data_IF_889273649254
#
_entry.id   IF_889273649254
#
_cell.length_a   1.000
_cell.length_b   1.000
_cell.length_c   1.000
_cell.angle_alpha   90.00
_cell.angle_beta   90.00
_cell.angle_gamma   90.00
#
_symmetry.space_group_name_H-M   'P 1'
#
loop_
_entity.id
_entity.type
_entity.pdbx_description
1 polymer ?
#
# COMPACT_ATOMS: atom_id res chain seq x y z
N UNK A 1 3.32 -15.17 -6.18
CA UNK A 1 1.74 -14.54 -5.33
C UNK A 1 1.52 -15.95 -4.83
N UNK A 2 1.60 -17.08 -5.29
CA UNK A 2 1.31 -18.12 -4.90
C UNK A 2 2.91 -19.36 -4.53
N UNK A 3 2.56 -20.58 -4.52
CA UNK A 3 3.59 -21.74 -4.10
C UNK A 3 4.41 -22.05 -5.48
N UNK A 4 3.72 -21.08 -6.95
CA UNK A 4 4.64 -21.74 -7.43
C UNK A 4 5.33 -20.43 -8.42
N UNK A 5 5.19 -19.49 -7.67
CA UNK A 5 5.40 -17.85 -7.69
C UNK A 5 7.44 -17.90 -8.24
N UNK A 6 7.83 -17.43 -9.21
CA UNK A 6 9.09 -17.61 -9.11
C UNK A 6 10.17 -17.35 -8.00
N UNK A 7 9.63 -17.17 -7.18
CA UNK A 7 10.58 -16.60 -5.69
C UNK A 7 11.05 -17.74 -4.74
N UNK A 8 10.03 -18.70 -5.49
CA UNK A 8 10.17 -20.05 -4.59
C UNK A 8 10.91 -21.06 -5.17
N UNK A 9 12.22 -20.61 -6.52
CA UNK A 9 13.14 -21.59 -6.74
C UNK A 9 14.41 -21.67 -5.69
N UNK A 10 14.49 -20.41 -4.65
CA UNK A 10 15.15 -20.44 -3.93
C UNK A 10 15.52 -21.54 -2.74
N UNK A 11 16.25 -22.24 -1.92
CA UNK A 11 16.42 -23.28 -1.21
C UNK A 11 17.05 -22.30 -0.12
N UNK A 12 17.56 -21.69 -0.05
CA UNK A 12 18.13 -20.96 1.10
C UNK A 12 17.89 -19.29 1.72
N UNK A 13 17.55 -18.82 2.70
CA UNK A 13 17.44 -17.31 2.94
C UNK A 13 17.75 -17.05 4.15
N UNK A 14 18.10 -16.30 4.53
CA UNK A 14 18.38 -15.30 5.73
C UNK A 14 17.19 -15.14 6.73
N UNK A 15 16.13 -14.81 6.12
CA UNK A 15 14.57 -14.62 6.55
C UNK A 15 13.69 -14.37 5.68
N UNK A 16 12.28 -15.12 5.57
CA UNK A 16 10.70 -15.10 5.30
C UNK A 16 10.33 -13.83 5.89
N UNK A 17 10.01 -13.21 5.38
CA UNK A 17 8.54 -11.78 5.52
C UNK A 17 7.31 -11.86 5.45
N UNK A 18 6.62 -12.09 6.26
CA UNK A 18 5.11 -12.34 5.65
C UNK A 18 4.48 -11.00 6.09
N UNK A 19 4.17 -10.07 4.90
CA UNK A 19 3.27 -8.93 5.12
C UNK A 19 2.09 -8.83 5.39
N UNK A 20 1.14 -7.79 4.95
CA UNK A 20 -0.17 -8.47 5.76
C UNK A 20 -0.82 -8.83 4.96
N UNK A 21 -1.70 -9.97 4.89
CA UNK A 21 -2.49 -10.79 4.11
C UNK A 21 -4.01 -10.12 3.51
N UNK A 22 -4.36 -10.09 2.59
CA UNK A 22 -5.87 -9.62 2.28
C UNK A 22 -6.04 -10.68 0.98
N UNK A 23 -7.48 -10.58 0.73
CA UNK A 23 -8.31 -11.08 -0.20
C UNK A 23 -7.92 -10.80 -1.69
N UNK A 24 -7.16 -11.04 -2.47
CA UNK A 24 -6.34 -10.52 -3.92
C UNK A 24 -6.05 -11.47 -4.47
N UNK A 25 -5.63 -11.26 -5.55
CA UNK A 25 -5.13 -12.20 -6.44
C UNK A 25 -6.25 -13.45 -7.25
N UNK A 26 -7.80 -13.41 -6.76
CA UNK A 26 -8.46 -14.42 -6.80
C UNK A 26 -8.85 -14.78 -8.36
N UNK A 27 -8.12 -13.93 -9.10
CA UNK A 27 -7.94 -14.75 -10.37
C UNK A 27 -7.39 -16.21 -10.95
N UNK A 28 -6.86 -16.52 -10.00
CA UNK A 28 -5.21 -17.63 -9.73
C UNK A 28 -6.20 -18.86 -9.08
N UNK A 29 -7.30 -18.35 -8.39
CA UNK A 29 -8.12 -19.77 -7.13
C UNK A 29 -8.95 -19.99 -7.93
N UNK A 30 -9.48 -21.15 -8.04
CA UNK A 30 -11.04 -21.92 -8.29
C UNK A 30 -11.88 -20.79 -7.55
N UNK A 31 -13.10 -20.41 -8.06
CA UNK A 31 -14.18 -19.64 -7.13
C UNK A 31 -14.44 -20.06 -5.79
N UNK A 32 -14.47 -21.73 -5.54
CA UNK A 32 -14.91 -21.74 -3.85
C UNK A 32 -13.70 -21.90 -3.19
N UNK A 33 -12.57 -21.44 -3.61
CA UNK A 33 -11.06 -21.75 -2.90
C UNK A 33 -10.79 -20.33 -2.57
N UNK A 34 -11.46 -19.48 -3.09
CA UNK A 34 -10.98 -17.58 -2.94
C UNK A 34 -11.24 -16.92 -1.49
N UNK A 35 -10.75 -17.77 -0.38
CA UNK A 35 -10.95 -17.70 1.09
C UNK A 35 -9.31 -17.10 1.48
N UNK A 36 -9.74 -16.17 2.86
CA UNK A 36 -8.40 -15.90 3.01
C UNK A 36 -7.53 -16.92 3.85
N UNK A 37 -7.92 -18.25 4.05
CA UNK A 37 -7.21 -19.04 4.74
C UNK A 37 -6.11 -19.31 3.26
N UNK A 38 -7.41 -20.35 1.96
CA UNK A 38 -6.15 -20.05 0.79
C UNK A 38 -5.40 -19.44 0.28
N UNK A 39 -5.15 -17.93 0.33
CA UNK A 39 -4.59 -16.78 0.23
C UNK A 39 -3.45 -17.06 1.62
N UNK A 40 -3.46 -17.47 2.64
CA UNK A 40 -2.50 -17.31 3.35
C UNK A 40 -2.01 -18.77 2.88
N UNK A 41 -2.52 -19.92 3.24
CA UNK A 41 -1.50 -21.30 2.76
C UNK A 41 -0.86 -20.91 1.13
N UNK A 42 -1.44 -20.15 0.16
CA UNK A 42 -0.37 -20.27 -1.30
C UNK A 42 0.55 -19.32 -1.10
N UNK A 43 0.85 -18.00 0.26
CA UNK A 43 2.11 -17.13 0.72
C UNK A 43 2.68 -17.75 1.64
N UNK A 44 2.18 -18.87 2.55
CA UNK A 44 3.06 -19.04 3.38
C UNK A 44 3.42 -20.74 3.65
N UNK A 45 2.94 -21.32 2.72
CA UNK A 45 3.21 -22.92 2.77
C UNK A 45 4.47 -23.34 2.45
N UNK A 46 5.23 -22.50 1.87
CA UNK A 46 6.60 -22.69 1.15
C UNK A 46 7.73 -22.14 1.31
N UNK A 47 7.16 -21.01 2.53
CA UNK A 47 8.50 -19.99 3.35
C UNK A 47 9.58 -21.24 3.87
N UNK A 48 11.01 -21.31 3.83
CA UNK A 48 12.18 -22.01 4.42
C UNK A 48 12.32 -22.22 5.53
N UNK A 49 12.98 -22.69 5.90
CA UNK A 49 13.01 -22.74 7.83
C UNK A 49 14.33 -21.87 7.87
N UNK A 50 14.22 -20.77 7.95
CA UNK A 50 14.71 -19.69 8.38
C UNK A 50 14.12 -18.81 9.39
N UNK A 51 14.53 -17.38 9.50
CA UNK A 51 13.94 -16.66 10.52
C UNK A 51 12.67 -16.05 9.67
N UNK A 52 11.39 -16.34 9.92
CA UNK A 52 9.98 -16.16 9.81
C UNK A 52 9.86 -14.74 10.40
N UNK A 53 9.26 -13.75 9.77
CA UNK A 53 8.80 -12.39 10.30
C UNK A 53 7.46 -12.09 9.80
N UNK A 54 6.31 -12.31 11.00
CA UNK A 54 5.01 -11.82 10.27
C UNK A 54 4.70 -10.43 10.72
N UNK A 55 4.38 -9.91 9.84
CA UNK A 55 3.46 -8.41 10.23
C UNK A 55 2.54 -8.08 10.76
N UNK A 56 1.79 -6.88 10.78
CA UNK A 56 0.71 -7.02 11.34
C UNK A 56 -0.21 -7.53 10.32
N UNK A 57 -1.66 -8.22 10.95
CA UNK A 57 -2.56 -8.19 10.30
C UNK A 57 -3.81 -7.99 10.11
N UNK A 58 -4.64 -7.46 9.66
CA UNK A 58 -6.25 -6.76 9.79
C UNK A 58 -6.85 -7.36 10.40
N UNK A 59 -6.79 -8.89 10.48
CA UNK A 59 -7.90 -9.59 11.62
C UNK A 59 -7.35 -10.72 11.97
N UNK A 60 -7.60 -10.99 13.49
CA UNK A 60 -7.32 -12.23 13.46
C UNK A 60 -6.95 -13.42 13.38
N UNK A 61 -8.18 -13.48 12.86
CA UNK A 61 -8.86 -15.10 12.20
C UNK A 61 -7.13 -15.16 10.89
N UNK A 62 -6.92 -13.99 10.24
CA UNK A 62 -5.34 -13.78 9.36
C UNK A 62 -4.63 -14.31 9.92
N UNK A 63 -4.12 -13.76 10.94
CA UNK A 63 -2.70 -13.87 11.76
C UNK A 63 -2.80 -15.70 12.81
N UNK A 64 -4.53 -16.19 12.90
CA UNK A 64 -4.42 -17.36 13.05
C UNK A 64 -4.60 -18.10 12.32
N UNK A 65 -4.38 -18.12 11.26
CA UNK A 65 -4.34 -19.02 9.86
C UNK A 65 -2.93 -19.23 9.87
N UNK A 66 -1.89 -18.00 9.48
CA UNK A 66 -0.78 -18.01 9.23
C UNK A 66 0.07 -18.43 10.39
N UNK A 67 -0.57 -18.63 11.81
CA UNK A 67 0.26 -19.06 12.88
C UNK A 67 0.28 -20.85 12.72
N UNK A 68 -0.90 -20.98 12.26
CA UNK A 68 -1.10 -22.46 12.00
C UNK A 68 -0.27 -23.16 10.77
N UNK A 69 -0.63 -22.47 9.74
CA UNK A 69 -0.21 -23.08 8.62
C UNK A 69 1.49 -23.04 8.48
N UNK A 70 2.42 -22.54 9.52
CA UNK A 70 3.82 -21.80 9.52
C UNK A 70 4.31 -23.03 10.99
N UNK A 71 3.08 -23.77 11.44
CA UNK A 71 3.38 -24.28 13.09
C UNK A 71 4.35 -25.43 12.83
N UNK A 72 4.50 -25.84 11.53
CA UNK A 72 5.37 -27.03 11.93
C UNK A 72 6.68 -26.76 11.06
N UNK A 73 6.92 -25.69 10.80
CA UNK A 73 7.60 -24.85 10.11
C UNK A 73 8.84 -24.69 11.56
N UNK A 74 10.20 -25.57 11.34
CA UNK A 74 11.55 -25.37 12.26
C UNK A 74 12.18 -23.68 12.60
N UNK A 75 11.63 -23.08 11.92
CA UNK A 75 12.34 -21.67 11.82
C UNK A 75 12.02 -20.63 13.33
N UNK A 76 12.80 -19.75 13.75
CA UNK A 76 12.77 -19.14 14.52
C UNK A 76 11.34 -17.85 13.82
N UNK A 77 10.31 -17.83 14.74
CA UNK A 77 8.99 -16.98 14.23
C UNK A 77 8.93 -15.64 15.05
N UNK A 78 8.72 -14.60 14.73
CA UNK A 78 8.87 -13.06 15.05
C UNK A 78 7.62 -12.51 14.84
N UNK A 79 6.75 -12.48 15.71
CA UNK A 79 5.35 -11.73 15.68
C UNK A 79 4.95 -11.02 16.19
N UNK A 80 4.50 -9.45 15.21
CA UNK A 80 3.52 -8.54 15.37
C UNK A 80 3.09 -8.55 16.58
N UNK A 81 3.23 -7.74 18.26
CA UNK A 81 2.09 -7.38 19.06
C UNK A 81 2.84 -8.30 20.24
N UNK A 82 3.38 -9.45 19.41
CA UNK A 82 3.95 -10.26 20.43
C UNK A 82 5.58 -10.44 20.73
N UNK A 83 6.37 -10.08 19.36
CA UNK A 83 7.36 -10.16 19.68
C UNK A 83 8.42 -8.46 19.18
N UNK A 84 7.13 -8.30 18.65
CA UNK A 84 7.92 -6.90 18.28
C UNK A 84 6.43 -5.90 18.67
N UNK A 85 6.60 -4.68 18.81
CA UNK A 85 5.82 -3.06 18.18
C UNK A 85 5.91 -2.12 18.08
N UNK A 86 5.34 -1.28 17.56
CA UNK A 86 5.74 0.08 17.81
C UNK A 86 4.69 1.62 17.86
N UNK A 87 5.12 2.45 18.05
CA UNK A 87 3.85 3.17 18.55
C UNK A 87 4.24 4.83 18.30
N UNK A 88 3.50 5.61 18.30
CA UNK A 88 3.95 7.06 17.88
C UNK A 88 3.32 7.35 18.82
N UNK A 89 4.91 8.85 19.42
CA UNK A 89 4.33 9.65 20.75
C UNK A 89 3.20 11.20 19.87
N UNK A 90 3.04 12.51 21.04
CA UNK A 90 2.71 13.04 20.52
C UNK A 90 3.34 14.31 20.07
N UNK A 91 4.76 14.06 20.22
CA UNK A 91 6.22 14.38 19.46
C UNK A 91 6.53 14.06 18.37
N UNK A 92 5.74 13.03 17.64
CA UNK A 92 5.67 13.13 15.92
C UNK A 92 7.49 11.91 16.15
N UNK A 93 7.17 11.00 17.06
CA UNK A 93 8.51 10.22 17.33
C UNK A 93 8.14 8.65 17.21
N UNK A 94 8.93 7.64 16.31
CA UNK A 94 8.03 6.36 16.31
C UNK A 94 9.15 5.52 17.22
N UNK A 95 8.51 5.10 18.34
CA UNK A 95 9.16 4.26 18.98
C UNK A 95 8.50 2.73 18.70
N UNK A 96 10.17 1.91 18.41
CA UNK A 96 9.84 0.49 18.39
C UNK A 96 10.53 -0.14 19.23
N UNK A 97 9.73 -1.34 19.62
CA UNK A 97 10.04 -1.98 21.13
C UNK A 97 10.56 -3.64 20.29
N UNK A 98 11.12 -4.78 20.66
CA UNK A 98 11.34 -6.20 20.65
C UNK A 98 12.62 -6.46 22.19
N UNK A 99 12.91 -7.72 21.91
CA UNK A 99 13.57 -8.05 23.09
C UNK A 99 14.78 -7.49 23.36
N UNK A 100 15.05 -6.91 22.36
CA UNK A 100 16.33 -6.11 22.41
C UNK A 100 16.89 -4.82 22.68
N UNK A 101 15.31 -4.29 23.43
CA UNK A 101 15.13 -2.81 23.88
C UNK A 101 14.40 -2.08 22.93
N UNK A 102 14.51 -0.72 23.13
CA UNK A 102 13.39 0.13 22.88
C UNK A 102 14.27 1.17 21.94
N UNK A 103 13.56 1.43 20.68
CA UNK A 103 14.27 2.58 20.10
C UNK A 103 13.35 3.73 19.24
N UNK A 104 13.92 4.64 20.26
CA UNK A 104 13.37 6.24 19.91
C UNK A 104 13.91 6.34 18.38
N UNK A 105 12.80 6.55 17.31
CA UNK A 105 13.13 7.16 15.79
C UNK A 105 12.49 7.87 15.36
N UNK A 106 13.28 8.74 14.79
CA UNK A 106 12.84 10.26 14.16
C UNK A 106 11.14 9.25 13.25
N UNK A 107 10.63 10.38 12.51
CA UNK A 107 9.47 9.91 11.67
C UNK A 107 9.69 9.95 10.47
N UNK A 108 9.51 8.59 9.44
CA UNK A 108 10.11 8.27 8.20
C UNK A 108 8.94 9.98 7.73
N UNK A 109 9.43 9.87 6.24
CA UNK A 109 9.39 10.77 5.08
C UNK A 109 8.53 10.18 4.42
N UNK A 110 7.53 9.14 4.98
CA UNK A 110 6.67 8.29 4.06
C UNK A 110 5.28 8.48 4.34
N UNK A 111 4.37 8.47 3.84
CA UNK A 111 3.14 9.00 4.43
C UNK A 111 1.96 7.37 4.67
N UNK A 112 1.38 7.96 5.67
CA UNK A 112 0.27 6.47 5.93
C UNK A 112 0.37 5.36 7.02
N UNK A 113 -0.26 5.36 7.68
CA UNK A 113 -0.21 4.48 9.25
C UNK A 113 0.75 2.93 8.83
N UNK A 114 0.13 2.57 7.28
CA UNK A 114 0.55 1.29 7.18
C UNK A 114 1.99 1.22 6.80
N UNK A 115 2.58 2.45 6.45
CA UNK A 115 4.05 2.35 6.49
C UNK A 115 4.70 2.39 7.61
N UNK A 116 4.23 2.48 8.87
CA UNK A 116 5.27 2.62 10.03
C UNK A 116 5.32 1.40 10.35
N UNK A 117 3.81 0.34 10.05
CA UNK A 117 3.78 -0.97 10.09
C UNK A 117 4.46 -1.84 9.05
N UNK A 118 4.84 -1.62 8.15
CA UNK A 118 6.14 -2.20 7.23
C UNK A 118 7.51 -1.60 7.53
N UNK A 119 7.89 -0.22 8.13
CA UNK A 119 9.12 -0.36 8.64
C UNK A 119 9.27 -0.48 10.17
N UNK A 120 8.28 -1.14 10.93
CA UNK A 120 8.57 -1.75 12.59
C UNK A 120 8.70 -3.42 11.86
N UNK A 121 8.43 -3.69 10.59
CA UNK A 121 8.46 -5.52 10.30
C UNK A 121 10.04 -5.60 9.60
N UNK A 122 10.40 -4.39 9.17
CA UNK A 122 11.71 -4.56 8.18
C UNK A 122 12.96 -4.06 9.45
N UNK A 123 12.69 -3.36 10.50
CA UNK A 123 13.76 -3.64 11.86
C UNK A 123 12.98 -4.34 12.06
N UNK A 124 12.04 -4.95 12.51
CA UNK A 124 11.96 -6.34 13.67
C UNK A 124 12.84 -7.41 12.58
N UNK A 125 13.13 -7.60 11.53
CA UNK A 125 13.37 -8.44 10.49
C UNK A 125 15.47 -7.97 10.86
N UNK A 126 15.34 -6.52 10.38
CA UNK A 126 16.94 -6.50 10.26
C UNK A 126 17.69 -6.69 12.21
N UNK A 127 17.04 -6.55 13.10
CA UNK A 127 17.50 -6.91 13.94
C UNK A 127 17.74 -8.65 15.06
N UNK A 128 16.71 -9.36 13.60
CA UNK A 128 17.00 -10.84 13.87
C UNK A 128 17.64 -11.37 13.80
N UNK A 129 18.20 -10.64 12.18
CA UNK A 129 19.12 -11.25 11.35
C UNK A 129 20.66 -11.45 11.99
N UNK A 130 20.68 -9.93 13.00
CA UNK A 130 22.10 -9.78 13.19
C UNK A 130 23.26 -10.01 12.45
N UNK A 131 22.92 -9.06 11.70
CA UNK A 131 23.87 -8.32 9.97
C UNK A 131 24.78 -7.62 10.66
N UNK A 132 24.86 -7.04 11.69
CA UNK A 132 25.98 -6.11 11.75
C UNK A 132 25.58 -4.40 11.82
N UNK A 133 23.72 -4.59 11.52
CA UNK A 133 23.19 -3.50 11.32
C UNK A 133 22.91 -3.23 12.58
N UNK A 134 23.50 -1.32 13.54
CA UNK A 134 23.43 -0.91 14.27
C UNK A 134 22.08 -0.04 14.19
N UNK A 135 21.57 0.19 15.74
CA UNK A 135 20.43 1.12 15.94
C UNK A 135 20.68 2.74 15.29
N UNK A 136 21.94 2.84 15.01
CA UNK A 136 22.15 3.96 14.26
C UNK A 136 21.78 4.20 12.66
N UNK A 137 21.97 2.68 11.88
CA UNK A 137 22.03 2.79 10.69
C UNK A 137 20.49 2.62 10.38
N UNK A 138 19.68 2.21 11.59
CA UNK A 138 18.19 2.11 11.27
C UNK A 138 17.64 3.59 11.68
N UNK A 139 18.24 4.47 12.37
CA UNK A 139 17.88 5.90 12.54
C UNK A 139 18.48 6.61 11.19
N UNK A 140 19.35 6.54 11.03
CA UNK A 140 20.00 7.15 9.33
C UNK A 140 19.01 7.13 8.14
N UNK A 141 18.79 5.35 8.06
CA UNK A 141 18.27 4.75 7.13
C UNK A 141 16.35 5.24 7.15
N UNK A 142 15.74 5.40 8.00
CA UNK A 142 14.22 5.93 8.59
C UNK A 142 14.02 7.38 7.49
N UNK A 143 14.97 7.79 7.37
CA UNK A 143 14.56 9.05 7.30
C UNK A 143 15.17 9.41 5.85
N UNK A 144 15.40 8.42 5.05
CA UNK A 144 15.44 8.39 3.62
C UNK A 144 15.14 7.42 2.89
N UNK A 145 13.72 6.93 3.48
CA UNK A 145 12.79 5.90 2.92
C UNK A 145 12.37 6.59 1.64
N UNK A 146 12.09 5.88 0.56
CA UNK A 146 11.80 6.26 -0.69
C UNK A 146 10.15 4.75 -1.45
N UNK A 147 9.55 5.30 -0.93
CA UNK A 147 8.30 4.26 -1.56
C UNK A 147 7.40 5.08 -2.87
N UNK A 148 7.59 4.52 -4.26
CA UNK A 148 7.22 5.25 -5.01
C UNK A 148 6.06 4.50 -5.23
N UNK A 149 4.85 5.77 -5.81
CA UNK A 149 3.51 5.03 -5.71
C UNK A 149 3.20 4.48 -4.56
N UNK A 150 3.28 5.20 -3.33
CA UNK A 150 2.90 4.61 -1.85
C UNK A 150 2.36 5.84 -1.01
N UNK A 151 1.38 6.34 -1.15
CA UNK A 151 0.99 8.04 -0.70
C UNK A 151 2.17 8.80 -1.23
N UNK A 152 2.89 9.14 -2.76
CA UNK A 152 3.81 9.66 -2.80
C UNK A 152 3.72 10.79 -2.75
N UNK A 153 3.73 11.77 -1.92
CA UNK A 153 3.66 13.55 -2.37
C UNK A 153 4.90 14.02 -3.78
N UNK A 154 4.33 14.60 -4.98
CA UNK A 154 5.23 15.01 -5.71
C UNK A 154 5.22 16.70 -5.52
N UNK A 155 6.24 16.90 -5.48
CA UNK A 155 7.00 18.57 -4.66
C UNK A 155 7.30 18.74 -6.10
N UNK A 156 7.41 18.66 -6.97
CA UNK A 156 8.06 19.46 -8.19
C UNK A 156 7.47 18.87 -9.21
N UNK A 157 7.67 19.33 -10.77
CA UNK A 157 7.62 18.72 -12.29
C UNK A 157 6.64 19.38 -12.23
N UNK A 158 6.37 18.71 -13.86
CA UNK A 158 5.33 19.54 -14.78
C UNK A 158 3.63 19.50 -14.38
N UNK A 159 3.81 18.20 -13.51
CA UNK A 159 2.01 17.69 -13.18
C UNK A 159 1.76 18.52 -11.65
N UNK A 160 2.97 18.98 -10.75
CA UNK A 160 2.91 19.83 -10.02
C UNK A 160 2.57 21.11 -9.98
N UNK A 161 3.23 21.46 -11.23
CA UNK A 161 3.30 22.89 -11.19
C UNK A 161 1.51 23.29 -11.63
N UNK A 162 0.74 22.66 -12.51
CA UNK A 162 -0.67 22.36 -12.63
C UNK A 162 -1.35 22.48 -11.57
N UNK A 163 -1.11 21.72 -10.76
CA UNK A 163 -1.66 21.88 -9.28
C UNK A 163 -1.36 22.84 -8.09
N UNK A 164 -0.38 23.85 -8.64
CA UNK A 164 0.25 24.46 -7.98
C UNK A 164 0.44 24.62 -6.47
N UNK A 165 -0.07 25.21 -5.43
CA UNK A 165 0.12 25.51 -4.18
C UNK A 165 -0.44 23.82 -3.71
N UNK A 166 -1.27 23.30 -4.12
CA UNK A 166 -1.69 22.33 -3.33
C UNK A 166 -1.28 20.93 -3.74
N UNK A 167 -1.58 20.11 -2.63
CA UNK A 167 -0.65 18.75 -2.85
C UNK A 167 -1.32 18.04 -3.96
N UNK A 168 -0.15 17.45 -4.10
CA UNK A 168 -0.51 16.15 -5.61
C UNK A 168 0.32 15.31 -4.51
N UNK A 169 -0.59 13.75 -4.66
CA UNK A 169 -0.35 12.12 -4.30
C UNK A 169 -0.39 11.55 -5.28
N UNK A 170 0.59 10.44 -5.54
CA UNK A 170 0.52 9.28 -5.76
C UNK A 170 0.24 8.23 -5.07
N UNK A 171 -0.57 7.43 -5.88
CA UNK A 171 -0.85 5.72 -5.21
C UNK A 171 -1.04 4.91 -6.01
N UNK A 172 -0.47 3.88 -5.89
CA UNK A 172 -0.76 2.55 -7.29
C UNK A 172 -1.43 1.51 -6.80
N UNK A 173 -2.58 1.97 -5.22
CA UNK A 173 -3.29 1.30 -5.07
C UNK A 173 -4.83 0.63 -6.08
N UNK A 174 -5.25 -0.44 -6.38
CA UNK A 174 -6.18 -0.65 -7.30
C UNK A 174 -6.69 -2.36 -6.73
N UNK A 175 -6.45 -2.53 -5.77
CA UNK A 175 -7.73 -3.46 -4.77
C UNK A 175 -8.34 -2.57 -3.26
N UNK A 176 -8.79 -3.82 -2.84
CA UNK A 176 -10.23 -3.44 -1.74
C UNK A 176 -9.36 -2.93 -0.64
N UNK A 177 -8.38 -3.83 -0.11
CA UNK A 177 -7.08 -3.11 0.89
C UNK A 177 -6.26 -2.53 0.55
N UNK A 178 -5.82 -1.99 -0.57
CA UNK A 178 -5.43 -0.64 -1.28
C UNK A 178 -6.48 1.05 -0.90
N UNK A 179 -7.63 0.52 -1.49
CA UNK A 179 -8.35 1.34 -1.15
C UNK A 179 -8.57 1.91 0.30
N UNK A 180 -9.02 0.79 1.02
CA UNK A 180 -9.58 0.86 2.49
C UNK A 180 -7.96 1.85 3.27
N UNK A 181 -6.98 1.42 2.87
CA UNK A 181 -5.71 2.32 3.66
C UNK A 181 -5.74 3.48 2.81
N UNK A 182 -5.77 3.75 2.15
CA UNK A 182 -5.93 5.02 1.02
C UNK A 182 -7.11 6.03 1.92
N UNK A 183 -8.26 5.49 1.78
CA UNK A 183 -8.67 6.10 2.38
C UNK A 183 -9.25 6.76 4.03
N UNK A 184 -8.32 5.56 4.70
CA UNK A 184 -8.15 5.73 6.40
C UNK A 184 -6.91 7.04 5.91
N UNK A 185 -6.21 7.51 4.94
CA UNK A 185 -5.28 8.56 4.95
C UNK A 185 -6.42 9.64 4.71
N UNK A 186 -6.69 9.62 3.94
CA UNK A 186 -8.15 10.51 3.62
C UNK A 186 -8.48 11.13 4.48
N UNK A 187 -9.01 10.22 5.09
CA UNK A 187 -9.93 10.80 6.59
C UNK A 187 -9.12 11.67 7.52
N UNK A 188 -7.86 11.45 8.05
CA UNK A 188 -7.17 12.33 8.50
C UNK A 188 -6.97 14.06 7.74
N UNK A 189 -7.30 14.07 6.91
CA UNK A 189 -6.95 15.50 6.30
C UNK A 189 -8.23 16.43 6.65
N UNK A 190 -8.16 17.29 6.83
CA UNK A 190 -9.04 18.70 6.90
C UNK A 190 -9.11 19.21 5.52
N UNK A 191 -9.36 18.41 4.34
CA UNK A 191 -8.93 19.99 3.50
C UNK A 191 -10.45 19.04 2.18
N UNK A 192 -10.83 19.58 1.03
CA UNK A 192 -11.56 19.09 0.12
C UNK A 192 -10.47 17.89 -0.78
N UNK A 193 -10.82 16.57 -0.81
CA UNK A 193 -10.12 15.66 -1.93
C UNK A 193 -10.51 15.52 -3.32
N UNK A 194 -9.72 15.77 -4.25
CA UNK A 194 -10.20 15.70 -6.03
C UNK A 194 -9.46 14.37 -6.29
N UNK A 195 -10.39 13.42 -7.06
CA UNK A 195 -9.28 11.94 -7.46
C UNK A 195 -9.34 12.00 -9.11
N UNK A 196 -8.09 11.43 -8.97
CA UNK A 196 -7.89 11.24 -10.49
C UNK A 196 -8.35 9.48 -10.59
N UNK A 197 -8.57 9.03 -11.30
CA UNK A 197 -8.37 7.29 -11.08
C UNK A 197 -8.59 6.89 -12.58
N UNK A 198 -7.66 5.84 -12.74
CA UNK A 198 -7.44 4.94 -13.99
C UNK A 198 -7.03 3.50 -13.42
N UNK A 199 -7.78 2.36 -14.12
CA UNK A 199 -8.17 1.40 -13.65
C UNK A 199 -8.08 0.35 -14.31
N UNK A 200 -7.39 -0.92 -14.41
CA UNK A 200 -7.10 -2.38 -15.35
C UNK A 200 -8.62 -2.95 -15.12
N UNK A 201 -8.90 -3.42 -16.03
CA UNK A 201 -10.09 -4.42 -16.61
C UNK A 201 -10.58 -5.66 -15.72
N UNK A 202 -9.54 -6.16 -15.33
CA UNK A 202 -9.62 -7.10 -13.93
C UNK A 202 -9.64 -6.88 -12.61
N UNK A 203 -9.84 -5.38 -12.53
CA UNK A 203 -10.06 -5.29 -10.91
C UNK A 203 -11.49 -5.04 -10.39
N UNK A 204 -12.14 -5.41 -9.26
CA UNK A 204 -12.94 -5.40 -8.68
C UNK A 204 -13.37 -3.66 -8.04
N UNK A 205 -13.83 -3.25 -9.47
CA UNK A 205 -13.83 -1.33 -9.20
C UNK A 205 -15.00 -1.28 -8.26
N UNK A 206 -16.13 -1.70 -8.28
CA UNK A 206 -17.16 -1.22 -7.39
C UNK A 206 -16.94 -1.73 -5.97
N UNK A 207 -15.99 -2.58 -5.57
CA UNK A 207 -15.49 -2.34 -4.34
C UNK A 207 -14.49 -1.19 -4.09
N UNK A 208 -13.49 -1.31 -5.09
CA UNK A 208 -12.13 -0.45 -4.93
C UNK A 208 -13.00 1.17 -4.98
N UNK A 209 -14.13 1.50 -5.53
CA UNK A 209 -15.14 2.93 -5.25
C UNK A 209 -16.06 2.83 -4.37
N UNK A 210 -16.21 1.96 -3.70
CA UNK A 210 -17.02 2.44 -2.49
C UNK A 210 -15.96 3.19 -1.45
N UNK A 211 -14.95 3.06 -1.16
CA UNK A 211 -13.96 3.58 -0.49
C UNK A 211 -14.10 5.73 -0.68
N UNK A 212 -14.25 6.22 -1.71
CA UNK A 212 -14.58 7.34 -1.74
C UNK A 212 -15.28 8.35 -2.16
N UNK A 213 -16.27 7.71 -1.30
CA UNK A 213 -17.92 8.50 -0.97
C UNK A 213 -17.81 9.76 -0.19
N UNK A 214 -16.60 10.26 -0.02
CA UNK A 214 -16.39 11.12 0.94
C UNK A 214 -15.49 12.29 0.69
N UNK A 215 -15.09 12.04 -1.44
CA UNK A 215 -13.98 12.91 -2.18
C UNK A 215 -15.18 13.71 -2.64
N UNK A 216 -14.64 15.06 -2.85
CA UNK A 216 -15.02 16.43 -3.43
C UNK A 216 -15.57 16.58 -4.87
N UNK A 217 -14.97 15.33 -5.43
CA UNK A 217 -14.69 15.29 -7.08
C UNK A 217 -14.07 13.80 -7.49
N UNK A 218 -14.83 13.23 -8.45
CA UNK A 218 -13.90 11.93 -9.30
C UNK A 218 -13.81 12.41 -10.71
N UNK A 219 -12.14 12.33 -11.19
CA UNK A 219 -12.09 12.23 -12.38
C UNK A 219 -11.58 10.95 -13.12
N UNK A 220 -12.17 10.32 -13.76
CA UNK A 220 -11.82 8.78 -14.30
C UNK A 220 -11.25 9.46 -15.90
N UNK A 221 -9.94 8.42 -16.32
CA UNK A 221 -9.19 8.66 -17.27
C UNK A 221 -8.89 7.02 -18.01
N UNK A 222 -8.80 7.53 -19.51
CA UNK A 222 -8.20 6.30 -19.93
C UNK A 222 -6.63 6.11 -19.64
N UNK A 223 -6.27 4.99 -19.82
CA UNK A 223 -5.04 4.58 -19.55
C UNK A 223 -4.45 4.08 -21.13
N UNK A 224 -3.63 5.27 -21.55
CA UNK A 224 -3.25 4.96 -22.88
C UNK A 224 -2.15 3.87 -23.41
N UNK A 225 -1.63 3.67 -22.50
CA UNK A 225 -0.34 3.09 -22.42
C UNK A 225 -0.84 1.05 -21.86
N UNK A 226 -1.99 0.95 -21.57
CA UNK A 226 -2.58 -0.36 -21.08
C UNK A 226 -3.84 -0.81 -22.22
N UNK A 227 -3.65 -1.39 -22.89
CA UNK A 227 -4.63 -1.73 -23.65
C UNK A 227 -5.95 -2.91 -22.52
N UNK A 228 -5.54 -3.27 -21.83
CA UNK A 228 -6.24 -3.97 -20.47
C UNK A 228 -6.70 -3.40 -19.66
N UNK A 229 -6.97 -1.87 -19.96
CA UNK A 229 -7.42 -1.13 -18.97
C UNK A 229 -8.91 -0.84 -19.57
N UNK A 230 -9.80 -0.93 -18.25
CA UNK A 230 -11.42 -0.18 -18.54
C UNK A 230 -11.52 1.34 -18.90
N UNK A 231 -12.24 1.69 -20.12
CA UNK A 231 -12.06 2.76 -20.39
C UNK A 231 -12.52 4.34 -19.16
N UNK A 232 -12.28 4.75 -19.50
CA UNK A 232 -12.46 6.23 -18.46
C UNK A 232 -13.86 6.53 -18.45
N UNK A 233 -14.88 6.86 -19.59
CA UNK A 233 -15.82 6.16 -19.81
C UNK A 233 -16.85 5.53 -19.27
N UNK A 234 -16.49 4.02 -18.92
CA UNK A 234 -16.84 2.98 -18.76
C UNK A 234 -16.34 2.73 -16.95
N UNK A 235 -15.33 3.20 -16.66
CA UNK A 235 -15.12 3.15 -15.29
C UNK A 235 -15.86 4.27 -14.48
N UNK A 236 -16.27 5.80 -15.27
CA UNK A 236 -16.98 6.65 -14.81
C UNK A 236 -18.34 6.50 -14.54
N UNK A 237 -19.27 5.67 -15.29
CA UNK A 237 -20.55 4.73 -15.30
C UNK A 237 -20.77 3.65 -13.55
N UNK A 238 -19.50 3.51 -13.27
CA UNK A 238 -19.31 2.63 -11.86
C UNK A 238 -19.55 3.79 -10.45
N UNK A 239 -19.13 4.65 -10.52
CA UNK A 239 -19.31 5.62 -9.64
C UNK A 239 -20.70 6.28 -9.24
N UNK A 240 -21.90 5.96 -9.98
CA UNK A 240 -22.92 6.44 -9.50
C UNK A 240 -23.15 7.21 -8.88
N UNK A 241 -23.32 6.43 -7.53
CA UNK A 241 -23.26 7.29 -6.24
C UNK A 241 -22.90 8.18 -5.43
N UNK A 242 -21.34 8.72 -6.28
CA UNK A 242 -20.30 9.49 -6.11
C UNK A 242 -20.82 11.35 -6.96
N UNK A 243 -21.41 12.28 -6.42
CA UNK A 243 -21.55 13.36 -6.77
C UNK A 243 -19.84 13.74 -7.54
N UNK A 244 -20.24 14.72 -8.41
CA UNK A 244 -19.38 15.34 -9.35
C UNK A 244 -18.55 14.40 -10.10
N UNK A 245 -18.90 13.58 -10.69
CA UNK A 245 -17.78 12.70 -11.31
C UNK A 245 -17.78 13.01 -12.83
N UNK A 246 -16.65 12.95 -13.40
CA UNK A 246 -16.32 13.72 -14.73
C UNK A 246 -15.14 13.10 -15.52
N UNK A 247 -15.11 12.62 -17.24
CA UNK A 247 -14.03 11.62 -17.57
C UNK A 247 -13.50 13.03 -18.64
N UNK A 248 -11.94 12.42 -18.70
CA UNK A 248 -10.93 12.84 -19.32
C UNK A 248 -9.85 12.27 -19.87
N UNK A 249 -9.75 12.67 -21.30
CA UNK A 249 -8.86 11.71 -21.61
C UNK A 249 -7.36 11.45 -21.39
N UNK A 250 -7.11 12.23 -20.18
CA UNK A 250 -5.57 12.08 -20.41
C UNK A 250 -5.45 12.64 -18.59
N UNK A 251 -4.22 12.53 -18.00
CA UNK A 251 -3.62 13.12 -16.69
C UNK A 251 -3.60 14.90 -16.71
N UNK A 252 -3.01 15.43 -17.58
CA UNK A 252 -3.29 16.59 -17.93
C UNK A 252 -4.05 17.38 -18.14
N UNK A 253 -5.63 16.75 -18.75
CA UNK A 253 -7.08 17.52 -19.03
C UNK A 253 -7.89 17.22 -17.79
N UNK A 254 -7.08 15.88 -17.14
CA UNK A 254 -7.87 16.01 -16.08
C UNK A 254 -7.42 17.23 -14.63
N UNK A 255 -6.10 16.84 -14.79
CA UNK A 255 -5.87 18.19 -13.57
C UNK A 255 -6.14 19.39 -13.86
N UNK A 256 -6.23 19.90 -15.24
CA UNK A 256 -6.73 21.20 -15.76
C UNK A 256 -8.50 21.44 -15.84
N UNK A 257 -9.41 20.11 -15.35
CA UNK A 257 -10.41 20.51 -15.08
C UNK A 257 -11.23 20.23 -14.25
N UNK A 258 -10.47 20.34 -12.86
CA UNK A 258 -10.45 20.54 -11.91
C UNK A 258 -10.50 21.98 -11.01
N UNK A 259 -11.41 22.43 -10.45
CA UNK A 259 -11.28 24.09 -9.69
C UNK A 259 -10.39 23.64 -8.68
N UNK A 260 -9.29 23.53 -8.56
CA UNK A 260 -8.84 23.64 -7.11
C UNK A 260 -8.89 24.54 -6.19
N UNK A 261 -9.33 24.99 -4.81
CA UNK A 261 -9.20 25.93 -4.40
C UNK A 261 -7.69 25.71 -3.11
N UNK A 262 -7.12 26.61 -2.69
CA UNK A 262 -5.92 26.59 -1.89
C UNK A 262 -6.43 25.75 -0.59
N UNK A 263 -5.18 24.92 -0.92
CA UNK A 263 -5.41 24.17 0.36
C UNK A 263 -5.80 22.61 -0.18
N UNK A 264 -6.53 22.40 -0.96
CA UNK A 264 -7.17 21.06 -1.62
C UNK A 264 -6.00 20.03 -1.74
N UNK A 265 -6.47 18.74 -2.07
CA UNK A 265 -5.75 17.97 -2.13
C UNK A 265 -6.19 17.00 -3.53
N UNK A 266 -5.08 16.67 -4.00
CA UNK A 266 -5.23 15.90 -5.62
C UNK A 266 -4.65 14.43 -5.51
N UNK A 267 -5.29 13.80 -5.47
CA UNK A 267 -5.00 12.09 -5.41
C UNK A 267 -4.95 11.45 -6.77
N UNK A 268 -3.91 10.58 -7.19
CA UNK A 268 -4.08 10.38 -8.86
C UNK A 268 -3.81 8.69 -8.44
N UNK A 269 -4.55 7.63 -8.70
CA UNK A 269 -4.75 6.21 -8.24
C UNK A 269 -5.25 5.45 -8.83
N UNK A 270 -5.24 4.29 -8.83
CA UNK A 270 -6.18 3.06 -9.42
C UNK A 270 -5.28 2.18 -9.71
N UNK A 271 -4.35 2.65 -10.46
CA UNK A 271 -2.82 1.30 -10.87
C UNK A 271 -1.92 1.82 -10.50
N UNK A 272 -0.84 0.86 -10.93
CA UNK A 272 0.53 0.90 -10.34
C UNK A 272 1.15 1.88 -11.64
N UNK A 273 0.44 1.08 -13.23
CA UNK A 273 0.87 1.71 -14.51
C UNK A 273 0.29 3.25 -14.63
N UNK A 274 -0.45 3.47 -14.04
CA UNK A 274 -1.04 4.93 -13.94
C UNK A 274 0.02 5.91 -13.27
N UNK A 275 0.76 4.98 -11.72
CA UNK A 275 1.17 6.13 -10.96
C UNK A 275 2.70 6.01 -12.11
N UNK A 276 3.05 4.81 -12.45
CA UNK A 276 4.27 4.70 -13.72
C UNK A 276 4.01 5.51 -14.29
N UNK A 277 2.72 6.59 -15.23
CA UNK A 277 2.43 7.39 -15.98
C UNK A 277 3.08 9.14 -15.75
N UNK A 278 1.97 9.00 -14.23
CA UNK A 278 2.74 10.22 -13.65
C UNK A 278 4.18 10.43 -13.37
N UNK A 279 4.81 9.69 -12.92
CA UNK A 279 6.04 10.22 -13.08
C UNK A 279 6.84 10.00 -13.96
N UNK A 280 6.67 9.11 -14.49
CA UNK A 280 7.25 9.58 -16.12
C UNK A 280 6.98 10.98 -17.01
N UNK A 281 5.51 11.47 -16.85
CA UNK A 281 5.30 12.88 -17.16
C UNK A 281 5.69 13.76 -16.11
N UNK A 282 6.15 14.05 -14.94
CA UNK A 282 6.53 14.93 -13.91
C UNK A 282 7.91 14.99 -14.11
#
# INVERSE_FOLDING_TARGET
FHRFDATNILKENLASVVCSCSIDHTDWLPKDERTIEKIVFEKTSTLLNSNIIVAKQSTKETMDCIKKTISKNKSNKVFFNNDFSYSVNENDFLYYEDKLGGLKLPMPNVLGQYQLENISTAIATLRTLDIGIKDEHIQRGITKISSLARLQEIKSGKLKELVKNNKLIVDGSHNEGGAKVLNEYLQTLDCNKHVVIGMMLNKQHEKYISYFKDVSSVTTIDLKTQPNSISGKDLKEKFKSIPNVQYQPSIEQAIKSIDLKEGDLLLITGSLYLAGEVLNLN
#
